data_IF_620342557670
#
_entry.id   IF_620342557670
#
_cell.length_a   1.000
_cell.length_b   1.000
_cell.length_c   1.000
_cell.angle_alpha   90.00
_cell.angle_beta   90.00
_cell.angle_gamma   90.00
#
_symmetry.space_group_name_H-M   'P 1'
#
loop_
_entity.id
_entity.type
_entity.pdbx_description
1 polymer ?
#
# COMPACT_ATOMS: atom_id res chain seq x y z
N UNK A 1 64.42 -24.72 -33.95
CA UNK A 1 64.46 -23.02 -34.21
C UNK A 1 63.21 -22.61 -35.15
N UNK A 2 62.65 -23.37 -36.34
CA UNK A 2 61.74 -23.01 -36.98
C UNK A 2 60.22 -24.00 -36.63
N UNK A 3 60.38 -24.94 -36.04
CA UNK A 3 59.78 -26.27 -35.08
C UNK A 3 59.19 -26.12 -34.25
N UNK A 4 59.85 -25.40 -33.27
CA UNK A 4 59.73 -24.97 -32.02
C UNK A 4 58.74 -23.20 -32.21
N UNK A 5 59.04 -22.77 -33.12
CA UNK A 5 58.32 -21.48 -33.03
C UNK A 5 56.63 -21.89 -33.60
N UNK A 6 56.04 -23.33 -34.50
CA UNK A 6 55.14 -23.52 -35.11
C UNK A 6 54.41 -24.18 -33.96
N UNK A 7 55.23 -24.97 -33.30
CA UNK A 7 54.67 -25.65 -31.64
C UNK A 7 54.57 -24.27 -30.92
N UNK A 8 54.76 -23.78 -30.36
CA UNK A 8 54.53 -22.30 -29.37
C UNK A 8 53.31 -21.42 -29.66
N UNK A 9 53.16 -21.21 -31.19
CA UNK A 9 52.26 -20.65 -32.19
C UNK A 9 51.26 -21.39 -32.16
N UNK A 10 51.05 -22.63 -32.36
CA UNK A 10 49.75 -23.74 -32.61
C UNK A 10 49.36 -23.71 -30.72
N UNK A 11 49.91 -23.78 -29.93
CA UNK A 11 49.53 -23.70 -28.43
C UNK A 11 49.21 -22.33 -27.70
N UNK A 12 49.59 -21.46 -28.31
CA UNK A 12 48.59 -20.28 -28.13
C UNK A 12 47.56 -19.96 -28.61
N UNK A 13 47.52 -20.26 -29.61
CA UNK A 13 45.95 -20.34 -30.70
C UNK A 13 45.18 -21.66 -30.02
N UNK A 14 45.48 -22.19 -29.42
CA UNK A 14 44.66 -23.89 -28.86
C UNK A 14 44.30 -23.39 -27.54
N UNK A 15 45.19 -22.31 -26.34
CA UNK A 15 44.95 -21.70 -25.20
C UNK A 15 44.00 -20.96 -25.61
N UNK A 16 44.40 -19.67 -26.28
CA UNK A 16 42.93 -19.09 -26.31
C UNK A 16 41.90 -19.55 -26.75
N UNK A 17 41.58 -20.16 -27.97
CA UNK A 17 40.06 -20.71 -28.32
C UNK A 17 39.31 -22.12 -27.18
N UNK A 18 40.26 -22.36 -25.93
CA UNK A 18 39.74 -22.73 -25.47
C UNK A 18 39.28 -22.16 -24.12
N UNK A 19 40.14 -21.26 -24.13
CA UNK A 19 39.59 -19.78 -22.73
C UNK A 19 38.78 -19.07 -23.33
N UNK A 20 38.38 -18.85 -24.63
CA UNK A 20 37.56 -18.47 -25.41
C UNK A 20 35.60 -19.07 -24.74
N UNK A 21 36.16 -20.19 -25.32
CA UNK A 21 35.14 -21.27 -25.01
C UNK A 21 34.43 -21.35 -23.50
N UNK A 22 35.65 -21.23 -22.52
CA UNK A 22 35.42 -21.70 -21.17
C UNK A 22 34.48 -20.43 -21.25
N UNK A 23 35.44 -19.03 -21.20
CA UNK A 23 34.68 -17.49 -21.12
C UNK A 23 32.81 -18.04 -21.43
N UNK A 24 32.93 -18.46 -23.25
CA UNK A 24 31.50 -18.18 -23.33
C UNK A 24 30.68 -18.68 -22.52
N UNK A 25 31.47 -20.40 -22.49
CA UNK A 25 30.23 -21.00 -21.96
C UNK A 25 29.91 -20.77 -20.82
N UNK A 26 30.68 -20.08 -19.59
CA UNK A 26 30.48 -19.62 -17.97
C UNK A 26 29.86 -18.48 -18.31
N UNK A 27 29.38 -17.42 -19.53
CA UNK A 27 28.76 -16.50 -19.49
C UNK A 27 27.39 -16.91 -19.87
N UNK A 28 27.04 -17.62 -20.74
CA UNK A 28 25.89 -18.60 -21.21
C UNK A 28 25.19 -19.29 -20.00
N UNK A 29 26.04 -19.90 -19.05
CA UNK A 29 25.57 -20.61 -18.00
C UNK A 29 25.27 -19.31 -16.74
N UNK A 30 26.03 -18.43 -16.38
CA UNK A 30 25.94 -17.20 -15.87
C UNK A 30 24.31 -16.52 -16.32
N UNK A 31 24.27 -16.38 -17.46
CA UNK A 31 23.08 -15.55 -18.23
C UNK A 31 21.84 -16.38 -18.09
N UNK A 32 22.32 -17.76 -18.27
CA UNK A 32 21.02 -18.62 -18.47
C UNK A 32 20.43 -18.58 -16.92
N UNK A 33 20.76 -17.95 -15.91
CA UNK A 33 19.86 -17.70 -14.40
C UNK A 33 18.72 -17.04 -15.16
N UNK A 34 18.05 -16.55 -16.09
CA UNK A 34 16.71 -15.96 -16.46
C UNK A 34 16.05 -17.39 -16.25
N UNK A 35 15.31 -17.34 -14.83
CA UNK A 35 14.42 -17.90 -14.76
C UNK A 35 13.30 -17.54 -15.55
N UNK A 36 12.62 -18.87 -16.71
CA UNK A 36 11.03 -18.37 -17.19
C UNK A 36 9.99 -17.45 -16.26
N UNK A 37 10.23 -16.15 -16.46
CA UNK A 37 9.48 -15.71 -15.31
C UNK A 37 7.63 -15.71 -16.34
N UNK A 38 6.75 -16.68 -15.87
CA UNK A 38 5.62 -17.05 -16.68
C UNK A 38 4.66 -15.41 -16.08
N UNK A 39 4.24 -14.48 -16.96
CA UNK A 39 3.88 -13.82 -16.80
C UNK A 39 2.05 -13.98 -16.51
N UNK A 40 1.69 -13.32 -14.82
CA UNK A 40 0.77 -14.14 -14.20
C UNK A 40 -0.59 -13.38 -14.26
N UNK A 41 -0.57 -12.12 -14.81
CA UNK A 41 -0.90 -11.56 -14.94
C UNK A 41 -1.07 -9.79 -15.21
N UNK A 42 -2.04 -8.63 -15.20
CA UNK A 42 -2.07 -7.20 -15.68
C UNK A 42 -2.24 -6.75 -14.84
N UNK A 43 -1.79 -5.68 -13.80
CA UNK A 43 -2.56 -4.67 -12.98
C UNK A 43 -3.66 -3.65 -14.05
N UNK A 44 -5.20 -4.19 -13.05
CA UNK A 44 -6.37 -3.35 -13.77
C UNK A 44 -6.27 -1.90 -13.36
N UNK A 45 -6.04 -1.83 -12.31
CA UNK A 45 -6.83 -0.69 -11.41
C UNK A 45 -5.76 -0.70 -9.98
N UNK A 46 -5.65 0.78 -9.79
CA UNK A 46 -4.77 1.19 -8.71
C UNK A 46 -5.77 2.09 -7.96
N UNK A 47 -5.87 1.83 -6.43
CA UNK A 47 -6.21 2.54 -5.76
C UNK A 47 -5.46 3.13 -4.37
N UNK A 48 -5.32 4.02 -4.08
CA UNK A 48 -4.80 4.97 -2.93
C UNK A 48 -6.01 5.76 -1.77
N UNK A 49 -5.88 5.59 -0.90
CA UNK A 49 -7.13 6.01 0.35
C UNK A 49 -6.32 7.43 1.38
N UNK A 50 -6.20 8.36 1.23
CA UNK A 50 -5.38 9.44 1.97
C UNK A 50 -6.18 9.25 3.61
N UNK A 51 -7.22 8.69 3.88
CA UNK A 51 -8.11 8.70 5.09
C UNK A 51 -8.62 7.83 5.09
N UNK A 52 -8.25 6.52 6.35
CA UNK A 52 -9.12 5.63 6.44
C UNK A 52 -9.93 5.53 6.22
N UNK A 53 -11.23 4.59 5.73
CA UNK A 53 -12.25 4.29 5.85
C UNK A 53 -13.30 5.18 4.79
N UNK A 54 -12.55 6.31 4.39
CA UNK A 54 -13.12 7.13 3.51
C UNK A 54 -12.63 6.48 2.22
N UNK A 55 -13.58 7.57 0.58
CA UNK A 55 -13.39 7.26 -0.37
C UNK A 55 -12.04 7.47 -1.04
N UNK A 56 -12.05 5.99 -1.76
CA UNK A 56 -10.74 5.61 -2.56
C UNK A 56 -10.60 6.11 -3.77
N UNK A 57 -9.46 6.90 -4.23
CA UNK A 57 -8.77 7.58 -5.29
C UNK A 57 -8.65 6.26 -6.44
N UNK A 58 -9.33 6.34 -7.59
CA UNK A 58 -8.52 5.53 -8.56
C UNK A 58 -7.33 6.59 -8.92
N UNK A 59 -6.09 5.94 -9.60
CA UNK A 59 -5.25 6.18 -9.74
C UNK A 59 -4.43 5.27 -11.35
N UNK A 60 -3.84 6.16 -11.95
CA UNK A 60 -2.84 5.31 -13.12
C UNK A 60 -1.69 5.23 -12.69
N UNK A 61 -0.70 5.41 -11.87
CA UNK A 61 0.21 4.58 -11.39
C UNK A 61 0.13 5.23 -9.82
N UNK A 62 1.20 4.35 -9.44
CA UNK A 62 1.70 4.76 -7.63
C UNK A 62 3.13 4.05 -7.50
N UNK A 63 3.62 4.74 -6.85
CA UNK A 63 5.01 4.29 -5.88
C UNK A 63 4.90 3.20 -4.68
N UNK A 64 5.69 2.15 -5.17
CA UNK A 64 5.30 1.04 -3.97
C UNK A 64 6.73 1.35 -3.08
N UNK A 65 5.81 2.04 -1.82
CA UNK A 65 6.43 2.87 -0.37
C UNK A 65 6.27 1.41 0.50
N UNK A 66 7.15 1.24 1.22
CA UNK A 66 7.12 0.54 2.27
C UNK A 66 5.98 0.44 3.84
N UNK A 67 5.03 1.54 3.67
CA UNK A 67 4.20 2.29 4.32
C UNK A 67 2.65 2.12 3.46
N UNK A 68 2.92 1.60 2.33
CA UNK A 68 1.79 1.74 1.40
C UNK A 68 1.93 2.08 0.05
N UNK A 69 1.22 2.31 -1.32
CA UNK A 69 1.10 3.07 -2.48
C UNK A 69 1.68 4.44 -2.04
N UNK A 70 2.28 5.07 -3.00
CA UNK A 70 2.06 6.42 -2.73
C UNK A 70 1.67 6.84 -4.44
N UNK A 71 0.76 8.27 -4.70
CA UNK A 71 0.68 8.77 -6.51
C UNK A 71 0.46 10.05 -6.04
N UNK A 72 1.31 10.88 -6.12
CA UNK A 72 1.79 11.92 -6.13
C UNK A 72 2.02 12.68 -4.72
N UNK A 73 1.11 13.41 -3.86
CA UNK A 73 1.01 13.62 -2.84
C UNK A 73 -0.07 12.75 -2.00
N UNK A 74 -0.76 11.55 -2.53
CA UNK A 74 -1.61 10.81 -1.97
C UNK A 74 -0.90 9.92 -1.16
N UNK A 75 -0.36 9.66 -0.25
CA UNK A 75 -0.07 8.39 0.78
C UNK A 75 -1.00 7.72 0.90
N UNK A 76 -1.21 6.29 1.08
CA UNK A 76 -2.11 5.21 1.39
C UNK A 76 -2.26 5.61 3.07
N UNK A 77 -3.61 6.10 3.05
CA UNK A 77 -3.90 5.92 4.94
C UNK A 77 -3.47 6.37 5.98
N UNK A 78 -2.30 7.92 5.10
CA UNK A 78 -2.14 8.51 6.18
C UNK A 78 -2.46 9.75 7.49
N UNK A 79 -4.18 9.70 7.00
CA UNK A 79 -4.95 10.11 8.16
C UNK A 79 -6.10 8.73 8.51
N UNK A 80 -6.01 9.29 9.51
CA UNK A 80 -7.28 8.39 10.37
C UNK A 80 -8.58 9.18 11.13
N UNK A 81 -9.32 9.04 11.36
CA UNK A 81 -10.54 9.96 11.79
C UNK A 81 -11.18 9.29 12.82
N UNK A 82 -11.03 9.90 14.15
CA UNK A 82 -11.35 9.13 15.82
C UNK A 82 -12.28 10.02 16.79
N UNK A 83 -12.70 9.60 17.67
CA UNK A 83 -13.59 9.94 18.35
C UNK A 83 -12.91 10.87 19.43
N UNK A 84 -12.75 12.19 19.81
CA UNK A 84 -11.97 13.14 20.39
C UNK A 84 -11.62 12.51 21.83
N UNK A 85 -12.78 12.45 22.40
CA UNK A 85 -12.59 11.88 24.48
C UNK A 85 -11.79 10.49 23.98
N UNK A 86 -12.37 10.08 23.20
CA UNK A 86 -12.21 7.73 23.82
C UNK A 86 -10.49 7.66 22.99
N UNK A 87 -9.83 8.50 22.20
CA UNK A 87 -9.06 7.77 20.69
C UNK A 87 -9.81 6.82 19.65
N UNK A 88 -11.25 6.20 19.86
CA UNK A 88 -11.12 5.01 18.74
C UNK A 88 -11.70 5.78 17.71
N UNK A 89 -10.81 4.61 16.82
CA UNK A 89 -10.99 5.26 15.11
C UNK A 89 -12.25 5.05 15.12
N UNK A 90 -12.89 5.30 13.97
CA UNK A 90 -14.30 5.31 13.08
C UNK A 90 -13.97 4.54 11.97
N UNK A 91 -14.57 3.28 11.69
CA UNK A 91 -14.72 2.52 10.80
C UNK A 91 -15.92 2.72 9.72
N UNK A 92 -15.68 2.64 8.18
CA UNK A 92 -16.98 2.70 7.55
C UNK A 92 -18.17 1.21 7.91
N UNK A 93 -17.35 0.59 8.52
CA UNK A 93 -18.73 -0.60 9.47
C UNK A 93 -19.75 0.34 10.20
N UNK A 94 -18.88 0.91 11.25
CA UNK A 94 -19.42 1.94 12.16
C UNK A 94 -20.71 3.43 11.29
N UNK A 95 -19.93 3.73 10.31
CA UNK A 95 -20.51 5.18 9.63
C UNK A 95 -19.91 4.87 8.47
N UNK A 96 -20.83 3.93 7.57
CA UNK A 96 -20.89 3.54 6.68
C UNK A 96 -20.83 4.96 5.51
N UNK A 97 -21.21 6.32 5.83
CA UNK A 97 -21.22 7.76 5.11
C UNK A 97 -19.79 8.02 4.51
N UNK A 98 -18.92 7.61 5.66
CA UNK A 98 -17.09 7.81 5.19
C UNK A 98 -16.90 7.16 3.83
N UNK A 99 -17.24 6.32 3.23
CA UNK A 99 -16.98 5.77 2.61
C UNK A 99 -17.34 6.96 0.81
N UNK A 100 -18.45 7.94 1.48
CA UNK A 100 -18.98 9.50 0.31
C UNK A 100 -17.88 10.01 0.63
N UNK A 101 -16.98 10.50 1.19
CA UNK A 101 -16.10 11.51 1.88
C UNK A 101 -15.09 11.37 1.24
N UNK A 102 -15.10 11.95 -0.17
CA UNK A 102 -13.72 12.86 -0.93
C UNK A 102 -12.67 12.82 -0.16
N UNK A 103 -11.79 12.45 -0.45
CA UNK A 103 -10.16 13.40 -0.04
C UNK A 103 -9.18 13.57 -1.13
N UNK A 104 -9.03 14.29 -1.16
CA UNK A 104 -8.20 14.81 -1.86
C UNK A 104 -6.63 15.57 -1.88
N UNK A 105 -5.32 15.17 -1.75
CA UNK A 105 -4.61 16.20 -1.89
C UNK A 105 -3.59 16.76 -3.01
N UNK A 106 -3.46 18.18 -2.99
CA UNK A 106 -2.91 19.17 -3.93
C UNK A 106 -2.52 20.24 -3.00
N UNK A 107 -1.11 20.38 -3.99
CA UNK A 107 -0.22 21.82 -3.45
C UNK A 107 0.16 21.74 -1.78
N UNK A 108 0.20 20.21 -1.10
CA UNK A 108 0.56 20.35 0.45
C UNK A 108 -0.64 20.49 0.97
N UNK A 109 -2.38 20.89 0.55
CA UNK A 109 -3.40 20.69 0.83
C UNK A 109 -4.57 19.66 0.79
N UNK A 110 -4.77 18.71 2.24
CA UNK A 110 -5.94 18.23 2.20
C UNK A 110 -7.06 18.80 1.96
N UNK A 111 -8.34 19.06 1.12
CA UNK A 111 -9.66 19.16 0.65
C UNK A 111 -10.21 18.01 1.18
N UNK A 112 -10.93 17.91 2.34
CA UNK A 112 -12.28 16.93 2.33
C UNK A 112 -13.65 17.07 2.32
N UNK A 113 -14.14 16.35 1.32
CA UNK A 113 -15.55 16.70 0.77
C UNK A 113 -16.45 16.35 1.37
N UNK A 114 -17.55 16.69 1.69
CA UNK A 114 -18.92 15.51 2.17
C UNK A 114 -19.76 15.57 0.88
N UNK A 115 -20.80 14.18 0.77
CA UNK A 115 -21.43 13.84 -0.53
C UNK A 115 -22.71 15.17 -0.31
N UNK A 116 -23.27 16.01 0.87
CA UNK A 116 -23.76 16.89 0.10
C UNK A 116 -22.87 18.30 0.33
N UNK A 117 -21.73 18.12 -0.47
CA UNK A 117 -21.14 19.71 -0.70
C UNK A 117 -20.37 20.37 0.25
N UNK A 118 -20.19 19.68 1.66
CA UNK A 118 -19.52 20.77 2.39
C UNK A 118 -18.28 20.22 2.34
N UNK A 119 -17.24 21.22 2.55
CA UNK A 119 -15.52 20.84 2.42
C UNK A 119 -15.10 21.43 3.46
N UNK A 120 -14.01 21.07 4.13
CA UNK A 120 -13.25 21.42 4.46
C UNK A 120 -11.23 21.66 4.24
N UNK A 121 -10.91 22.32 4.80
CA UNK A 121 -9.08 22.11 4.11
C UNK A 121 -8.10 21.93 5.08
N UNK A 122 -6.81 21.23 5.26
CA UNK A 122 -6.21 20.77 6.28
C UNK A 122 -5.24 21.37 5.44
N UNK A 123 -3.78 22.16 6.00
CA UNK A 123 -2.63 22.63 5.47
C UNK A 123 -1.84 21.89 5.60
N UNK A 124 -1.43 20.69 5.40
CA UNK A 124 -0.62 19.60 5.73
C UNK A 124 1.11 20.51 6.49
N UNK A 125 1.49 21.48 6.01
CA UNK A 125 2.76 21.95 6.86
C UNK A 125 2.62 22.76 8.08
N UNK A 126 1.44 23.16 8.25
CA UNK A 126 0.54 24.12 9.14
C UNK A 126 0.29 22.96 10.70
N UNK A 127 0.31 21.74 9.62
CA UNK A 127 -0.03 20.51 10.94
C UNK A 127 0.63 19.79 11.44
N UNK A 128 2.31 19.53 10.80
CA UNK A 128 3.55 19.50 11.25
C UNK A 128 4.25 20.37 11.87
N UNK A 129 4.08 21.56 11.50
CA UNK A 129 4.47 22.64 12.37
C UNK A 129 4.37 23.14 14.14
N UNK A 130 2.43 22.87 13.88
CA UNK A 130 1.88 23.04 15.00
C UNK A 130 2.08 21.86 16.13
N UNK A 131 2.22 20.29 15.66
CA UNK A 131 2.53 18.79 16.38
C UNK A 131 1.33 19.15 17.58
N UNK A 132 0.20 19.11 17.22
CA UNK A 132 -0.98 18.86 18.14
C UNK A 132 -0.56 17.71 18.36
N UNK A 133 -0.21 16.52 18.89
CA UNK A 133 -0.04 14.71 19.23
C UNK A 133 -1.59 14.61 19.64
N UNK A 134 -2.22 13.18 19.37
CA UNK A 134 -3.12 12.73 19.92
C UNK A 134 -3.17 11.17 19.93
N UNK A 135 -3.69 10.37 20.33
CA UNK A 135 -3.27 9.32 20.40
C UNK A 135 -5.02 8.45 19.96
N UNK A 136 -4.65 7.67 18.84
CA UNK A 136 -6.07 6.79 18.15
C UNK A 136 -5.61 5.44 18.66
N UNK A 137 -6.67 5.07 19.02
CA UNK A 137 -6.97 3.40 19.44
C UNK A 137 -7.91 2.44 18.17
N UNK A 138 -6.66 2.42 17.55
CA UNK A 138 -7.18 1.44 16.32
C UNK A 138 -7.78 -0.50 16.90
N UNK A 139 -7.84 -1.46 16.23
CA UNK A 139 -7.75 -2.22 16.30
C UNK A 139 -7.44 -3.84 17.13
N UNK A 140 -7.58 -4.11 17.86
CA UNK A 140 -7.14 -4.82 18.85
C UNK A 140 -6.41 -4.04 20.20
N UNK A 141 -7.54 -2.69 20.52
CA UNK A 141 -7.26 -1.54 21.15
C UNK A 141 -5.60 -1.42 20.92
N UNK A 142 -4.92 -1.02 19.86
CA UNK A 142 -3.42 -0.42 19.79
C UNK A 142 -3.62 0.52 19.38
N UNK A 143 -2.42 1.03 20.28
CA UNK A 143 -2.36 2.26 20.19
C UNK A 143 -1.32 3.13 19.33
N UNK A 144 -2.11 3.93 18.41
CA UNK A 144 -0.93 4.59 17.55
C UNK A 144 -1.13 6.23 17.33
N UNK A 145 -0.15 7.14 17.93
CA UNK A 145 -0.01 9.23 17.58
C UNK A 145 -0.23 9.24 16.82
N UNK A 146 -0.89 10.43 16.73
CA UNK A 146 -1.38 11.27 15.41
C UNK A 146 -1.10 12.72 15.23
N UNK A 147 -0.86 13.69 14.24
CA UNK A 147 -0.91 14.97 14.78
C UNK A 147 -2.57 15.25 14.43
N UNK A 148 -3.29 16.11 15.20
CA UNK A 148 -4.07 16.76 14.85
C UNK A 148 -4.55 17.58 13.99
N UNK A 149 -5.68 17.55 12.97
CA UNK A 149 -5.79 18.19 12.01
C UNK A 149 -6.09 19.20 11.61
N UNK A 150 -6.86 19.77 13.13
CA UNK A 150 -7.72 20.87 13.56
C UNK A 150 -9.04 20.86 13.58
N UNK A 151 -9.52 22.43 13.88
CA UNK A 151 -11.12 22.43 14.56
C UNK A 151 -11.72 22.60 13.24
N UNK A 152 -11.25 22.91 11.98
CA UNK A 152 -12.22 23.50 10.50
C UNK A 152 -12.90 22.01 10.42
N UNK A 153 -12.00 20.59 9.95
CA UNK A 153 -11.91 19.48 9.82
C UNK A 153 -12.42 18.39 10.66
N UNK A 154 -12.46 18.73 11.88
CA UNK A 154 -13.01 18.52 12.86
C UNK A 154 -14.55 18.73 12.93
N UNK A 155 -15.12 19.80 12.76
CA UNK A 155 -16.27 20.35 12.44
C UNK A 155 -17.27 19.41 11.23
N UNK A 156 -15.97 19.29 10.19
CA UNK A 156 -16.85 18.66 9.28
C UNK A 156 -17.60 17.48 9.45
N UNK A 157 -15.99 16.58 10.11
CA UNK A 157 -16.33 15.25 10.12
C UNK A 157 -17.39 15.07 11.30
N UNK A 158 -17.54 15.74 12.40
CA UNK A 158 -18.54 16.03 13.72
C UNK A 158 -19.88 15.85 12.93
N UNK A 159 -20.36 16.64 12.09
CA UNK A 159 -21.69 17.10 10.95
C UNK A 159 -21.97 15.68 10.25
N UNK A 160 -20.51 15.56 9.44
CA UNK A 160 -21.19 14.38 8.40
C UNK A 160 -21.03 12.61 9.24
N UNK A 161 -20.75 12.29 10.52
CA UNK A 161 -20.89 11.36 11.61
C UNK A 161 -21.95 11.49 12.16
N UNK A 162 -22.48 12.39 12.44
CA UNK A 162 -23.38 12.66 13.69
C UNK A 162 -23.14 12.52 14.57
N UNK A 163 -21.93 12.98 14.82
CA UNK A 163 -21.58 12.97 16.24
C UNK A 163 -20.39 13.68 16.98
N UNK A 164 -20.02 14.15 18.26
CA UNK A 164 -19.14 15.14 18.70
C UNK A 164 -18.00 15.21 19.15
N UNK A 165 -17.09 16.07 18.71
CA UNK A 165 -15.75 15.88 18.77
C UNK A 165 -14.86 14.76 17.62
N UNK A 166 -15.43 14.97 16.90
CA UNK A 166 -14.75 14.08 15.63
C UNK A 166 -13.12 14.24 15.31
N UNK A 167 -12.09 13.89 15.33
CA UNK A 167 -11.11 14.59 15.44
C UNK A 167 -10.58 13.69 13.86
N UNK A 168 -9.24 14.41 13.22
CA UNK A 168 -8.77 13.84 11.84
C UNK A 168 -7.49 13.65 12.13
N UNK A 169 -6.83 12.55 12.66
CA UNK A 169 -4.92 12.72 12.80
C UNK A 169 -4.43 12.19 11.45
N UNK A 170 -3.24 13.43 11.50
CA UNK A 170 -2.27 13.11 10.41
C UNK A 170 -1.09 12.26 11.03
N UNK A 171 -0.89 10.91 10.17
CA UNK A 171 0.62 10.08 10.56
C UNK A 171 1.47 10.84 10.54
N UNK A 172 2.69 11.31 11.15
CA UNK A 172 3.73 11.75 11.17
C UNK A 172 5.35 10.59 11.75
N UNK A 173 6.64 10.59 11.12
CA UNK A 173 7.01 9.95 11.11
C UNK A 173 8.15 10.00 12.59
N UNK A 174 8.22 9.12 13.59
CA UNK A 174 8.79 8.99 14.78
C UNK A 174 7.92 9.43 15.99
N UNK A 175 6.51 9.36 15.91
CA UNK A 175 5.19 9.12 16.42
C UNK A 175 5.03 8.06 16.89
N UNK A 176 4.51 7.22 18.54
CA UNK A 176 4.34 6.10 18.79
C UNK A 176 3.57 5.01 18.28
N UNK A 177 3.88 3.98 17.98
CA UNK A 177 3.12 2.96 17.60
C UNK A 177 2.76 1.92 18.22
N UNK A 178 1.75 1.14 18.88
CA UNK A 178 2.20 -0.21 18.93
C UNK A 178 1.74 -1.04 17.66
N UNK A 179 1.51 -0.53 16.31
CA UNK A 179 1.21 -1.01 15.39
C UNK A 179 2.61 -1.98 15.00
N UNK A 180 2.33 -3.61 14.71
CA UNK A 180 3.59 -4.23 14.23
C UNK A 180 2.75 -5.13 13.16
N UNK A 181 3.46 -5.36 12.37
CA UNK A 181 3.08 -5.92 10.63
C UNK A 181 3.75 -7.37 10.87
N UNK A 182 4.19 -8.01 11.93
CA UNK A 182 4.51 -9.65 11.78
C UNK A 182 4.01 -10.58 11.55
N UNK A 183 4.45 -11.35 9.88
CA UNK A 183 3.01 -12.21 9.73
C UNK A 183 3.45 -13.81 10.23
N UNK A 184 2.40 -13.89 10.79
CA UNK A 184 2.25 -15.10 11.32
C UNK A 184 2.92 -16.59 10.50
N UNK A 185 3.17 -17.70 10.87
CA UNK A 185 3.00 -18.59 9.79
C UNK A 185 1.97 -19.23 9.30
N UNK A 186 0.89 -19.18 10.60
CA UNK A 186 -0.66 -19.66 10.33
C UNK A 186 -1.30 -18.89 9.71
N UNK A 187 -1.35 -17.55 8.94
CA UNK A 187 -2.09 -16.87 8.20
C UNK A 187 -2.04 -17.47 6.85
N UNK A 188 -1.01 -18.02 6.37
CA UNK A 188 -1.26 -18.96 4.93
C UNK A 188 -1.42 -20.34 4.76
N UNK A 189 -1.87 -21.06 4.18
CA UNK A 189 -1.62 -22.30 3.45
C UNK A 189 -0.19 -22.91 3.05
N UNK A 190 1.05 -21.99 2.63
CA UNK A 190 1.83 -22.38 2.88
C UNK A 190 2.98 -20.82 3.72
N UNK A 191 4.08 -21.50 3.36
CA UNK A 191 5.22 -20.45 4.28
C UNK A 191 5.20 -18.62 4.20
N UNK A 192 4.87 -18.17 5.14
CA UNK A 192 4.27 -16.97 4.59
C UNK A 192 5.82 -16.47 5.36
N UNK A 193 6.55 -15.54 4.14
CA UNK A 193 7.84 -14.91 3.96
C UNK A 193 8.08 -13.91 5.53
N UNK A 194 8.90 -14.50 6.28
CA UNK A 194 9.26 -13.88 7.76
C UNK A 194 9.48 -12.06 7.09
N UNK A 195 8.59 -11.58 7.72
CA UNK A 195 8.70 -10.54 7.02
C UNK A 195 9.34 -9.51 8.50
N UNK A 196 10.69 -9.20 8.15
CA UNK A 196 11.33 -8.79 9.62
C UNK A 196 11.34 -6.78 9.10
N UNK A 197 10.23 -6.98 9.70
CA UNK A 197 9.91 -5.13 10.22
C UNK A 197 11.09 -5.06 11.15
N UNK A 198 11.46 -5.87 12.05
CA UNK A 198 12.79 -5.40 13.03
C UNK A 198 13.06 -3.73 12.88
N UNK A 199 13.39 -3.51 11.42
CA UNK A 199 14.09 -2.06 10.88
C UNK A 199 13.03 -1.01 11.51
N UNK A 200 13.61 -0.42 12.48
CA UNK A 200 13.31 0.73 13.63
C UNK A 200 12.39 1.74 13.40
N UNK A 201 11.53 1.70 12.05
CA UNK A 201 10.71 2.28 11.52
C UNK A 201 9.05 1.85 11.46
N UNK A 202 8.17 2.65 11.40
CA UNK A 202 7.07 2.30 11.64
C UNK A 202 6.34 1.14 10.62
N UNK A 203 5.61 -0.17 11.08
CA UNK A 203 5.19 -0.77 9.60
C UNK A 203 4.40 -0.68 9.07
N UNK A 204 4.28 0.07 9.20
CA UNK A 204 2.34 0.73 8.24
C UNK A 204 1.40 1.86 9.16
N UNK A 205 1.42 2.91 8.68
CA UNK A 205 0.52 3.97 8.88
C UNK A 205 -0.93 3.45 9.51
N UNK A 206 -2.10 4.00 9.39
CA UNK A 206 -3.47 3.50 9.77
C UNK A 206 -4.42 2.60 8.44
N UNK A 207 -3.26 1.43 7.99
CA UNK A 207 -3.63 0.41 7.48
C UNK A 207 -4.26 -0.59 8.85
N UNK A 208 -4.97 -1.39 8.08
CA UNK A 208 -5.15 -2.47 9.07
C UNK A 208 -4.69 -3.88 9.27
N UNK A 209 -3.79 -4.27 8.20
CA UNK A 209 -2.92 -5.18 8.44
C UNK A 209 -1.73 -5.01 7.73
N UNK A 210 -1.78 -4.60 6.03
CA UNK A 210 -0.48 -4.90 5.32
C UNK A 210 -0.57 -3.64 4.51
N UNK A 211 0.53 -2.84 4.36
CA UNK A 211 0.65 -1.75 3.50
C UNK A 211 0.12 -2.20 2.11
N UNK A 212 -0.25 -3.39 1.34
CA UNK A 212 -0.89 -3.54 0.25
C UNK A 212 -1.56 -4.33 0.49
N UNK A 213 -2.77 -4.44 0.14
CA UNK A 213 -3.73 -5.54 -0.87
C UNK A 213 -4.25 -5.59 -2.15
N UNK A 214 -4.35 -7.13 -2.23
CA UNK A 214 -3.89 -7.37 -3.77
C UNK A 214 -5.17 -7.96 -4.31
N UNK A 215 -6.12 -7.49 -4.93
CA UNK A 215 -7.05 -8.58 -5.67
C UNK A 215 -7.18 -8.69 -6.99
N UNK A 216 -8.11 -10.08 -7.68
CA UNK A 216 -8.14 -10.04 -8.91
C UNK A 216 -9.64 -10.17 -9.68
N UNK A 217 -9.74 -9.48 -10.56
CA UNK A 217 -10.86 -9.64 -11.00
C UNK A 217 -11.13 -10.49 -11.58
N UNK A 218 -11.22 -11.51 -11.28
CA UNK A 218 -11.37 -13.48 -11.42
C UNK A 218 -12.00 -13.47 -10.25
N UNK A 219 -11.23 -13.29 -9.29
CA UNK A 219 -12.27 -13.32 -7.99
C UNK A 219 -13.41 -12.64 -7.31
N UNK A 220 -13.34 -11.64 -8.37
CA UNK A 220 -14.13 -10.20 -8.09
C UNK A 220 -15.36 -10.95 -9.06
N UNK A 221 -15.26 -11.34 -9.76
CA UNK A 221 -16.12 -11.89 -10.95
C UNK A 221 -16.84 -13.52 -10.45
N UNK A 222 -16.07 -14.26 -9.54
CA UNK A 222 -16.20 -15.29 -9.07
C UNK A 222 -17.37 -14.72 -7.81
N UNK A 223 -17.75 -13.96 -7.27
CA UNK A 223 -18.06 -13.60 -6.33
C UNK A 223 -19.30 -13.11 -6.95
N UNK A 224 -19.28 -12.08 -7.90
CA UNK A 224 -20.25 -11.84 -8.19
C UNK A 224 -21.18 -12.82 -8.75
N UNK A 225 -20.80 -13.96 -9.41
CA UNK A 225 -21.57 -14.91 -9.68
C UNK A 225 -22.70 -15.72 -9.11
N UNK A 226 -22.25 -15.15 -7.42
CA UNK A 226 -22.82 -16.57 -6.57
C UNK A 226 -23.81 -15.13 -6.01
N UNK A 227 -23.59 -13.88 -5.69
CA UNK A 227 -24.40 -12.56 -5.34
C UNK A 227 -25.72 -12.89 -6.25
N UNK A 228 -27.02 -12.46 -5.87
CA UNK A 228 -28.24 -12.14 -6.07
C UNK A 228 -28.07 -10.93 -7.16
N UNK A 229 -29.01 -10.75 -8.00
CA UNK A 229 -28.73 -9.27 -9.35
C UNK A 229 -28.39 -8.28 -8.72
N UNK A 230 -29.39 -8.00 -7.67
CA UNK A 230 -29.57 -6.53 -6.95
C UNK A 230 -28.20 -5.88 -5.86
N UNK A 231 -27.49 -7.28 -5.33
CA UNK A 231 -26.37 -7.28 -4.70
C UNK A 231 -24.83 -7.47 -5.44
N UNK A 232 -24.43 -6.97 -6.52
CA UNK A 232 -23.88 -6.34 -6.97
C UNK A 232 -22.96 -5.97 -6.34
N UNK A 233 -21.46 -6.14 -6.63
CA UNK A 233 -20.17 -5.78 -5.89
C UNK A 233 -19.10 -5.36 -6.68
N UNK A 234 -18.97 -3.95 -6.63
CA UNK A 234 -18.02 -3.48 -6.96
C UNK A 234 -16.60 -3.24 -6.18
N UNK A 235 -15.64 -3.10 -7.01
CA UNK A 235 -14.22 -3.23 -6.27
C UNK A 235 -13.77 -1.85 -5.35
N UNK A 236 -14.65 -0.88 -5.61
CA UNK A 236 -14.66 0.35 -4.70
C UNK A 236 -15.68 -0.15 -3.67
N UNK A 237 -16.05 -1.04 -3.48
CA UNK A 237 -17.32 -1.51 -2.29
C UNK A 237 -16.30 -2.74 -1.58
N UNK A 238 -15.12 -3.19 -1.92
CA UNK A 238 -14.41 -3.82 -0.99
C UNK A 238 -13.66 -2.79 -0.14
N UNK A 239 -13.42 -1.52 0.06
CA UNK A 239 -13.26 -0.83 0.49
C UNK A 239 -11.89 -1.02 1.46
N UNK A 240 -10.85 -1.60 0.74
CA UNK A 240 -9.34 -1.57 1.12
C UNK A 240 -8.81 -1.02 0.27
N UNK A 241 -7.10 -0.84 0.22
CA UNK A 241 -6.14 -0.86 -0.42
C UNK A 241 -5.85 -1.75 -1.50
N UNK A 242 -6.26 -1.29 -2.48
CA UNK A 242 -6.06 -2.27 -3.87
C UNK A 242 -5.25 -2.03 -4.59
N UNK A 243 -4.27 -3.40 -5.01
CA UNK A 243 -3.75 -3.42 -6.25
C UNK A 243 -4.79 -4.30 -7.34
N UNK A 244 -5.33 -4.16 -8.06
CA UNK A 244 -6.60 -5.27 -8.71
C UNK A 244 -5.25 -5.53 -10.05
N UNK A 245 -5.10 -6.81 -9.47
CA UNK A 245 -4.40 -7.61 -11.08
C UNK A 245 -5.67 -8.34 -11.68
N UNK A 246 -5.30 -8.36 -13.26
CA UNK A 246 -6.15 -9.13 -14.16
C UNK A 246 -5.07 -10.42 -13.79
N UNK A 247 -5.33 -11.24 -13.36
CA UNK A 247 -4.99 -12.71 -13.31
C UNK A 247 -6.05 -13.59 -13.89
N UNK A 248 -5.49 -14.03 -14.98
CA UNK A 248 -6.55 -14.88 -15.90
C UNK A 248 -7.40 -16.13 -15.52
N UNK A 249 -7.09 -16.52 -13.99
CA UNK A 249 -7.53 -17.95 -13.13
C UNK A 249 -7.97 -17.21 -11.83
N UNK A 250 -9.09 -17.52 -11.51
CA UNK A 250 -10.14 -17.22 -10.14
C UNK A 250 -8.61 -17.91 -9.25
N UNK A 251 -8.59 -17.36 -7.71
CA UNK A 251 -8.14 -18.00 -6.79
C UNK A 251 -9.14 -19.34 -6.17
N UNK A 252 -8.56 -20.49 -6.63
CA UNK A 252 -9.70 -21.44 -5.73
C UNK A 252 -8.96 -21.50 -4.49
#
# INVERSE_FOLDING_TARGET
MWQDRRVLVSAGIGASALAYWVITRLRKSLSSSSSDLIPVGTVKELYVYPVKSCKGISVFSSYCDYLGPISGEHFDRYFVVIDGKTGRFYTARQKPVMVTIECKIADGVLTVKTRDGLSATVNIEKVRKNKVMRTAVLHSNLRTDGLDCGEEVAALFSEALGETDVRLLMYSEGLFTERTCVPHSDWWNNNVPKRRDDVRFDPCAYADLAPYMITTQASLDDLNSKLENDQFVSVERLAHSFIIVVISTPFI
#
